data_IF_518191520266
#
_entry.id   IF_518191520266
#
_cell.length_a   1.000
_cell.length_b   1.000
_cell.length_c   1.000
_cell.angle_alpha   90.00
_cell.angle_beta   90.00
_cell.angle_gamma   90.00
#
_symmetry.space_group_name_H-M   'P 1'
#
loop_
_entity.id
_entity.type
_entity.pdbx_description
1 polymer ?
#
# COMPACT_ATOMS: atom_id res chain seq x y z
N UNK A 1 -5.83 -15.26 -5.97
CA UNK A 1 -4.56 -16.04 -5.77
C UNK A 1 -4.10 -16.03 -4.33
N UNK A 2 -3.55 -17.12 -3.55
CA UNK A 2 -3.02 -17.72 -2.34
C UNK A 2 -1.94 -17.37 -1.93
N UNK A 3 -1.15 -17.38 -0.89
CA UNK A 3 0.30 -17.10 -0.82
C UNK A 3 1.00 -18.48 -1.53
N UNK A 4 2.28 -17.66 -1.82
CA UNK A 4 3.42 -19.19 -1.74
C UNK A 4 3.58 -19.68 -0.54
N UNK A 5 4.34 -20.40 -0.27
CA UNK A 5 5.09 -20.96 0.77
C UNK A 5 5.93 -20.16 1.66
N UNK A 6 6.46 -19.27 0.42
CA UNK A 6 7.76 -17.96 1.04
C UNK A 6 6.85 -16.97 1.41
N UNK A 7 5.94 -16.27 0.29
CA UNK A 7 4.72 -15.45 0.94
C UNK A 7 4.31 -15.58 2.60
N UNK A 8 4.20 -16.73 2.78
CA UNK A 8 3.57 -17.36 4.01
C UNK A 8 4.22 -17.10 5.38
N UNK A 9 5.88 -17.56 4.71
CA UNK A 9 6.52 -17.26 5.64
C UNK A 9 7.44 -15.77 5.86
N UNK A 10 7.32 -15.15 4.83
CA UNK A 10 7.40 -13.63 4.78
C UNK A 10 6.09 -12.82 5.51
N UNK A 11 5.26 -13.42 5.68
CA UNK A 11 3.70 -12.48 6.44
C UNK A 11 4.09 -13.00 7.96
N UNK A 12 4.69 -14.15 8.16
CA UNK A 12 5.12 -14.36 9.55
C UNK A 12 5.57 -13.86 10.26
N UNK A 13 6.97 -13.61 9.37
CA UNK A 13 8.04 -12.32 9.57
C UNK A 13 7.78 -10.69 10.12
N UNK A 14 6.24 -10.25 9.66
CA UNK A 14 6.13 -9.33 10.01
C UNK A 14 5.62 -9.00 11.58
N UNK A 15 5.15 -9.94 11.94
CA UNK A 15 4.81 -10.56 13.44
C UNK A 15 6.09 -9.90 14.57
N UNK A 16 7.53 -9.57 13.90
CA UNK A 16 8.63 -9.45 14.42
C UNK A 16 9.19 -7.76 14.67
N UNK A 17 7.62 -7.22 13.57
CA UNK A 17 8.23 -6.01 13.31
C UNK A 17 7.37 -5.14 14.66
N UNK A 18 7.97 -3.84 15.44
CA UNK A 18 7.63 -3.55 16.55
C UNK A 18 6.45 -2.56 16.15
N UNK A 19 6.41 -2.24 14.90
CA UNK A 19 5.74 -1.39 14.45
C UNK A 19 4.23 -2.01 14.37
N UNK A 20 4.19 -3.22 14.08
CA UNK A 20 3.27 -3.81 13.94
C UNK A 20 2.63 -4.57 14.85
N UNK A 21 3.03 -3.99 16.05
CA UNK A 21 2.42 -4.55 17.64
C UNK A 21 1.78 -3.29 18.49
N UNK A 22 0.88 -3.74 19.23
CA UNK A 22 0.15 -2.76 19.79
C UNK A 22 -0.80 -2.28 19.01
N UNK A 23 -1.51 -2.54 17.78
CA UNK A 23 -2.22 -2.12 16.88
C UNK A 23 -4.16 -1.63 17.78
N UNK A 24 -4.45 -1.01 17.13
CA UNK A 24 -5.94 -0.49 17.24
C UNK A 24 -6.89 -1.16 16.46
N UNK A 25 -6.41 -1.39 15.36
CA UNK A 25 -7.02 -2.18 14.36
C UNK A 25 -6.59 -2.36 12.79
N UNK A 26 -6.85 -3.46 12.50
CA UNK A 26 -6.67 -3.82 11.16
C UNK A 26 -7.21 -4.23 10.17
N UNK A 27 -7.14 -3.28 8.66
CA UNK A 27 -7.83 -3.26 7.35
C UNK A 27 -7.06 -4.66 6.76
N UNK A 28 -7.36 -4.78 5.63
CA UNK A 28 -7.02 -5.60 4.55
C UNK A 28 -7.84 -5.39 3.44
N UNK A 29 -7.44 -5.19 1.99
CA UNK A 29 -8.18 -5.35 1.20
C UNK A 29 -8.87 -6.82 0.97
N UNK A 30 -10.06 -6.96 0.38
CA UNK A 30 -10.20 -7.86 0.17
C UNK A 30 -10.15 -9.37 -1.04
N UNK A 31 -8.38 -9.24 -0.89
CA UNK A 31 -7.92 -10.35 -1.97
C UNK A 31 -7.22 -11.30 -0.73
N UNK A 32 -7.42 -12.30 -1.21
CA UNK A 32 -6.59 -13.78 -0.14
C UNK A 32 -5.19 -13.61 -0.04
N UNK A 33 -4.28 -12.94 -0.93
CA UNK A 33 -3.45 -12.47 -0.64
C UNK A 33 -3.06 -11.62 0.60
N UNK A 34 -3.65 -10.80 0.22
CA UNK A 34 -3.86 -9.54 1.50
C UNK A 34 -4.17 -9.70 2.67
N UNK A 35 -5.62 -10.46 3.07
CA UNK A 35 -5.88 -11.46 4.10
C UNK A 35 -4.78 -11.94 4.43
N UNK A 36 -4.28 -13.34 3.56
CA UNK A 36 -3.19 -13.66 4.45
C UNK A 36 -1.93 -13.32 4.91
N UNK A 37 -2.01 -12.41 4.30
CA UNK A 37 -0.39 -11.54 5.01
C UNK A 37 -0.95 -10.61 6.34
N UNK A 38 -1.99 -10.32 6.20
CA UNK A 38 -2.65 -9.55 7.60
C UNK A 38 -2.88 -10.73 8.79
N UNK A 39 -3.23 -11.72 8.07
CA UNK A 39 -3.94 -12.69 9.58
C UNK A 39 -2.52 -12.93 10.57
N UNK A 40 -1.28 -13.01 10.56
CA UNK A 40 -0.62 -13.41 11.55
C UNK A 40 -0.31 -11.78 12.30
N UNK A 41 -0.49 -11.02 11.74
CA UNK A 41 -0.31 -9.49 12.35
C UNK A 41 -1.71 -9.37 13.33
N UNK A 42 -2.91 -10.04 12.69
CA UNK A 42 -4.13 -9.82 13.47
C UNK A 42 -4.23 -10.35 14.62
N UNK A 43 -3.99 -11.47 14.20
CA UNK A 43 -3.60 -12.82 15.72
C UNK A 43 -3.19 -12.67 16.44
N UNK A 44 -1.63 -11.66 16.69
CA UNK A 44 -0.93 -11.36 17.98
C UNK A 44 -1.39 -9.95 18.31
N UNK A 45 -2.12 -8.65 17.81
CA UNK A 45 -2.70 -8.58 18.25
C UNK A 45 -4.12 -8.46 18.85
N UNK A 46 -4.85 -9.77 18.61
CA UNK A 46 -6.00 -10.12 19.26
C UNK A 46 -6.74 -9.47 18.47
N UNK A 47 -6.89 -8.93 17.25
CA UNK A 47 -7.86 -8.32 16.34
C UNK A 47 -8.58 -9.05 15.53
N UNK A 48 -9.97 -8.59 15.38
CA UNK A 48 -10.13 -9.33 13.42
C UNK A 48 -9.90 -8.12 12.17
N UNK A 49 -9.76 -9.08 11.25
CA UNK A 49 -9.23 -8.23 10.07
C UNK A 49 -10.53 -7.35 9.17
N UNK A 50 -10.60 -6.47 9.13
CA UNK A 50 -11.68 -5.37 8.66
C UNK A 50 -11.15 -5.33 7.58
N UNK A 51 -12.39 -5.48 6.11
CA UNK A 51 -12.35 -5.56 4.83
C UNK A 51 -13.03 -4.60 4.80
N UNK A 52 -12.21 -3.25 3.38
CA UNK A 52 -12.71 -2.43 2.75
C UNK A 52 -12.31 -2.31 1.29
N UNK A 53 -13.03 -2.43 0.51
CA UNK A 53 -13.00 -2.32 -0.99
C UNK A 53 -12.39 -1.33 -1.58
N UNK A 54 -11.93 -0.14 -0.74
CA UNK A 54 -11.71 1.08 -1.40
C UNK A 54 -9.82 1.08 -1.49
N UNK A 55 -9.75 -0.09 -0.93
CA UNK A 55 -7.93 -0.13 -0.15
C UNK A 55 -7.87 -1.46 -1.58
N UNK A 56 -8.76 -1.76 -2.09
CA UNK A 56 -8.94 -3.01 -2.84
C UNK A 56 -7.23 -2.70 -4.11
N UNK A 57 -7.16 -3.36 -5.02
CA UNK A 57 -6.13 -3.82 -6.49
C UNK A 57 -6.42 -2.44 -7.17
N UNK A 58 -5.62 -1.86 -7.87
CA UNK A 58 -6.18 -1.00 -9.58
C UNK A 58 -6.90 -1.78 -10.18
N UNK A 59 -8.16 -1.76 -10.76
CA UNK A 59 -8.52 -2.31 -11.97
C UNK A 59 -7.98 -1.69 -13.09
N UNK A 60 -7.44 -2.84 -13.53
CA UNK A 60 -6.53 -2.64 -15.15
C UNK A 60 -7.65 -2.58 -15.99
N UNK A 61 -8.48 -2.89 -15.92
CA UNK A 61 -9.71 -3.18 -17.16
C UNK A 61 -9.35 -4.20 -17.95
N UNK A 62 -8.85 -5.18 -17.41
CA UNK A 62 -8.18 -6.48 -18.33
C UNK A 62 -8.11 -7.48 -17.74
N UNK A 63 -8.31 -8.89 -18.69
CA UNK A 63 -8.46 -10.02 -17.93
C UNK A 63 -7.42 -10.54 -17.67
N UNK A 64 -6.16 -10.08 -18.32
CA UNK A 64 -4.96 -10.75 -18.12
C UNK A 64 -3.90 -9.13 -18.07
N UNK A 65 -2.95 -9.46 -17.34
CA UNK A 65 -1.58 -8.52 -17.41
C UNK A 65 -0.80 -8.24 -18.97
N UNK A 66 -0.62 -9.65 -20.17
CA UNK A 66 -0.35 -9.73 -21.00
C UNK A 66 -0.95 -8.45 -21.96
N UNK A 67 -2.37 -8.22 -21.92
CA UNK A 67 -3.42 -7.40 -22.79
C UNK A 67 -2.76 -6.03 -22.52
N UNK A 68 -1.80 -5.71 -21.57
CA UNK A 68 -1.65 -3.81 -21.40
C UNK A 68 -0.16 -3.60 -22.24
N UNK A 69 -0.35 -2.60 -22.67
CA UNK A 69 0.88 -1.84 -23.08
C UNK A 69 2.47 -2.03 -22.17
N UNK A 70 3.45 -2.59 -23.20
CA UNK A 70 4.41 -2.53 -21.86
C UNK A 70 5.14 -1.27 -20.94
N UNK A 71 4.75 -0.01 -21.74
CA UNK A 71 4.74 0.47 -20.80
C UNK A 71 3.98 1.05 -19.75
N UNK A 72 2.95 0.86 -19.83
CA UNK A 72 1.57 0.60 -18.73
C UNK A 72 1.60 1.67 -17.65
N UNK A 73 2.68 0.93 -16.78
CA UNK A 73 2.80 1.26 -15.74
C UNK A 73 3.93 2.67 -15.52
N UNK A 74 4.71 2.84 -16.83
CA UNK A 74 5.57 4.38 -16.52
C UNK A 74 4.67 5.04 -17.03
N UNK A 75 3.60 5.03 -17.87
CA UNK A 75 2.71 5.74 -18.60
C UNK A 75 1.85 6.39 -17.33
N UNK A 76 1.15 5.09 -16.36
CA UNK A 76 0.51 5.59 -15.61
C UNK A 76 1.33 6.17 -14.40
N UNK A 77 2.09 6.42 -13.94
CA UNK A 77 3.26 7.26 -12.51
C UNK A 77 3.17 8.74 -13.36
N UNK A 78 3.64 8.62 -14.78
CA UNK A 78 3.63 10.30 -15.79
C UNK A 78 2.49 10.51 -15.50
N UNK A 79 1.68 10.26 -16.08
CA UNK A 79 -0.09 10.57 -16.40
C UNK A 79 -0.95 10.00 -15.64
N UNK A 80 -1.16 10.09 -14.23
CA UNK A 80 -2.17 9.74 -13.15
C UNK A 80 -3.87 9.93 -13.83
N UNK A 81 -3.81 10.11 -14.84
CA UNK A 81 -5.28 10.06 -15.73
C UNK A 81 -5.42 9.02 -16.58
N UNK A 82 -4.11 8.81 -17.07
CA UNK A 82 -4.09 7.57 -17.54
C UNK A 82 -4.54 6.41 -17.26
N UNK A 83 -5.31 5.51 -18.52
CA UNK A 83 -6.46 4.44 -18.49
C UNK A 83 -6.31 3.58 -19.38
N UNK A 84 -6.26 2.24 -19.54
CA UNK A 84 -6.29 1.42 -20.23
C UNK A 84 -7.91 1.13 -20.44
N UNK A 85 -8.49 0.87 -21.47
CA UNK A 85 -9.93 0.73 -22.07
C UNK A 85 -11.07 1.26 -20.66
N UNK A 86 -11.39 0.51 -19.63
CA UNK A 86 -12.51 0.77 -18.61
C UNK A 86 -11.94 0.84 -17.13
N UNK A 87 -10.83 0.39 -17.03
CA UNK A 87 -10.11 0.40 -16.03
C UNK A 87 -9.71 1.57 -15.21
N UNK A 88 -9.28 1.35 -13.58
CA UNK A 88 -9.40 2.66 -13.41
C UNK A 88 -7.73 3.77 -13.63
N UNK A 89 -8.03 4.86 -13.55
CA UNK A 89 -6.58 5.79 -13.21
C UNK A 89 -6.11 5.90 -12.35
N UNK A 90 -4.49 6.51 -11.82
CA UNK A 90 -4.15 6.44 -10.48
C UNK A 90 -5.03 7.50 -9.91
N UNK A 91 -5.52 8.57 -10.51
CA UNK A 91 -6.45 9.58 -9.64
C UNK A 91 -7.64 8.96 -9.18
N UNK A 92 -8.49 8.56 -10.00
CA UNK A 92 -9.31 7.58 -9.30
C UNK A 92 -9.11 6.49 -8.34
N UNK A 93 -8.38 5.94 -8.36
CA UNK A 93 -7.56 5.05 -7.05
C UNK A 93 -7.40 5.69 -6.07
N UNK A 94 -6.48 7.42 -6.12
CA UNK A 94 -5.83 7.63 -4.73
C UNK A 94 -7.51 8.36 -4.54
N UNK A 95 -8.48 8.80 -5.02
CA UNK A 95 -9.65 9.27 -4.86
C UNK A 95 -10.20 8.39 -3.61
N UNK A 96 -10.41 7.49 -4.03
CA UNK A 96 -11.12 6.12 -3.20
C UNK A 96 -10.32 5.97 -1.82
N UNK A 97 -9.20 5.87 -1.93
CA UNK A 97 -8.26 5.68 -1.02
C UNK A 97 -8.19 6.66 -0.09
N UNK A 98 -7.92 7.38 -0.65
CA UNK A 98 -7.96 8.92 0.43
C UNK A 98 -8.74 9.11 1.20
N UNK A 99 -10.37 9.01 0.56
CA UNK A 99 -11.53 9.12 1.11
C UNK A 99 -11.49 8.01 2.48
N UNK A 100 -11.04 6.77 2.03
CA UNK A 100 -10.51 5.50 3.13
C UNK A 100 -9.58 6.50 4.59
N UNK A 101 -8.88 6.68 4.00
CA UNK A 101 -7.82 7.47 4.98
C UNK A 101 -8.46 8.71 5.89
N UNK A 102 -9.33 9.48 5.10
CA UNK A 102 -9.84 10.27 5.65
C UNK A 102 -10.74 10.07 7.20
N UNK A 103 -11.58 8.73 6.59
CA UNK A 103 -12.50 8.41 7.44
C UNK A 103 -11.46 7.50 8.59
N UNK A 104 -10.43 7.21 8.57
CA UNK A 104 -9.75 6.40 9.49
C UNK A 104 -8.93 7.70 10.53
N UNK A 105 -9.13 8.69 9.96
CA UNK A 105 -8.23 9.77 10.26
C UNK A 105 -9.67 10.39 11.76
N UNK A 106 -10.93 10.10 11.08
CA UNK A 106 -12.31 10.68 12.49
C UNK A 106 -12.19 9.55 13.34
N UNK A 107 -11.38 8.50 13.04
CA UNK A 107 -11.49 7.31 14.07
C UNK A 107 -10.87 7.48 15.33
N UNK A 108 -11.27 7.15 16.73
CA UNK A 108 -10.33 7.26 18.07
C UNK A 108 -9.19 6.42 17.68
N UNK A 109 -9.09 4.92 16.66
CA UNK A 109 -7.60 4.27 16.20
C UNK A 109 -6.87 5.12 16.32
N UNK A 110 -5.38 4.93 17.36
CA UNK A 110 -4.69 6.06 16.70
C UNK A 110 -3.09 4.65 16.20
N UNK A 111 -3.03 3.42 16.03
CA UNK A 111 -2.42 2.23 15.64
C UNK A 111 -2.99 1.40 14.39
N UNK A 112 -3.10 2.00 13.28
CA UNK A 112 -4.01 0.88 12.45
C UNK A 112 -2.52 0.34 11.17
N UNK A 113 -2.97 -0.74 11.18
CA UNK A 113 -2.37 -1.45 9.91
C UNK A 113 -3.21 -1.70 9.00
N UNK A 114 -2.82 -1.67 7.68
CA UNK A 114 -3.69 -1.11 6.73
C UNK A 114 -2.49 -2.56 5.50
N UNK A 115 -3.40 -3.70 5.19
CA UNK A 115 -2.74 -4.64 4.17
C UNK A 115 -3.36 -4.12 2.71
N UNK A 116 -2.41 -3.30 2.17
CA UNK A 116 -2.69 -3.23 0.34
C UNK A 116 -1.80 -4.08 -0.25
N UNK A 117 -2.23 -2.98 -1.77
CA UNK A 117 -1.38 -3.59 -2.93
C UNK A 117 -0.16 -2.02 -3.01
N UNK A 118 0.87 -2.74 -3.59
CA UNK A 118 1.90 -1.77 -4.18
C UNK A 118 1.70 -0.36 -4.85
N UNK A 119 0.83 -0.70 -6.13
CA UNK A 119 -0.10 0.20 -6.84
C UNK A 119 -0.41 1.04 -5.83
N UNK A 120 -1.18 0.87 -5.19
CA UNK A 120 -1.89 1.62 -3.73
C UNK A 120 -1.19 2.36 -3.18
N UNK A 121 -0.36 2.03 -2.34
CA UNK A 121 0.75 2.62 -1.81
C UNK A 121 1.77 3.60 -2.75
N UNK A 122 2.36 2.82 -3.74
CA UNK A 122 3.22 4.19 -4.86
C UNK A 122 2.28 5.19 -4.86
N UNK A 123 0.87 4.67 -5.41
CA UNK A 123 0.00 6.41 -5.92
C UNK A 123 0.05 7.31 -4.53
N UNK A 124 -0.04 6.68 -3.40
CA UNK A 124 -0.29 7.86 -2.60
C UNK A 124 0.83 8.44 -1.72
N UNK A 125 2.09 7.86 -1.99
CA UNK A 125 3.42 8.32 -1.64
C UNK A 125 3.80 9.32 -2.98
N UNK A 126 3.37 9.00 -4.27
CA UNK A 126 3.85 9.92 -5.62
C UNK A 126 3.01 11.40 -4.74
N UNK A 127 1.79 11.09 -4.43
CA UNK A 127 1.26 12.59 -4.16
C UNK A 127 1.55 13.09 -2.44
N UNK A 128 2.15 12.40 -1.97
CA UNK A 128 2.40 13.06 -0.50
C UNK A 128 3.90 13.13 -0.75
N UNK A 129 4.75 12.72 -1.54
CA UNK A 129 6.48 12.73 -1.60
C UNK A 129 6.88 13.60 -2.70
N UNK A 130 7.98 13.97 -2.91
CA UNK A 130 9.03 13.93 -4.03
C UNK A 130 9.51 12.56 -4.82
N UNK A 131 8.53 11.99 -5.52
CA UNK A 131 8.55 10.70 -5.94
C UNK A 131 8.60 10.70 -7.44
N UNK A 132 9.92 10.28 -7.96
CA UNK A 132 10.21 9.44 -9.36
C UNK A 132 10.26 7.97 -9.94
N UNK A 133 10.05 7.88 -10.59
CA UNK A 133 9.87 6.21 -10.96
C UNK A 133 10.18 6.19 -12.54
N UNK A 134 11.81 5.57 -12.67
CA UNK A 134 12.65 5.27 -14.11
C UNK A 134 11.67 4.40 -14.72
N UNK A 135 11.05 3.71 -14.57
CA UNK A 135 10.45 1.66 -15.50
C UNK A 135 10.56 1.26 -14.57
N UNK A 136 11.60 1.52 -13.65
CA UNK A 136 12.36 0.06 -12.76
C UNK A 136 12.78 0.59 -11.14
N UNK A 137 13.28 1.29 -11.31
CA UNK A 137 13.44 2.31 -9.61
C UNK A 137 12.79 3.09 -9.07
N UNK A 138 12.08 2.95 -8.33
CA UNK A 138 11.29 3.90 -7.21
C UNK A 138 12.34 5.04 -6.35
N UNK A 139 12.06 6.29 -6.30
CA UNK A 139 12.95 7.04 -5.33
C UNK A 139 11.99 7.75 -4.80
N UNK A 140 12.08 7.87 -3.49
CA UNK A 140 11.20 8.66 -2.62
C UNK A 140 11.92 9.17 -1.74
N UNK A 141 11.48 10.89 -1.67
CA UNK A 141 11.95 11.75 -0.49
C UNK A 141 10.55 12.34 0.33
N UNK A 142 10.63 12.56 1.45
CA UNK A 142 10.29 12.93 2.57
C UNK A 142 10.99 14.17 3.12
N UNK A 143 10.16 15.79 3.44
CA UNK A 143 11.40 16.53 3.57
C UNK A 143 12.70 16.51 3.57
N UNK A 144 13.19 16.38 2.22
CA UNK A 144 14.58 15.90 2.12
C UNK A 144 15.59 15.12 1.91
N UNK A 145 14.67 13.98 3.02
CA UNK A 145 15.15 12.65 3.24
C UNK A 145 14.78 11.76 3.10
N UNK A 146 15.67 10.99 2.11
CA UNK A 146 15.42 10.01 1.25
C UNK A 146 15.13 8.82 2.18
N UNK A 147 13.69 8.18 1.71
CA UNK A 147 12.98 7.32 2.73
C UNK A 147 13.22 5.98 1.80
N UNK A 148 13.46 5.74 0.51
CA UNK A 148 13.37 4.47 -0.42
C UNK A 148 13.73 4.79 -1.62
N UNK A 149 14.77 3.97 -1.80
CA UNK A 149 15.60 4.14 -3.25
C UNK A 149 16.07 2.33 -3.94
N UNK A 150 15.14 1.99 -4.75
CA UNK A 150 14.78 0.38 -4.98
C UNK A 150 13.81 0.11 -5.84
N UNK A 151 13.83 -0.97 -6.33
CA UNK A 151 12.74 -1.49 -7.00
C UNK A 151 11.96 -2.09 -6.22
N UNK A 152 10.68 -1.69 -6.97
CA UNK A 152 9.27 -2.40 -5.91
C UNK A 152 9.70 -3.86 -5.21
N UNK A 153 9.50 -3.97 -4.26
CA UNK A 153 9.46 -4.99 -3.76
C UNK A 153 8.61 -5.65 -2.55
N UNK A 154 8.38 -6.77 -2.46
CA UNK A 154 6.97 -7.33 -1.55
C UNK A 154 8.18 -8.29 -0.82
N UNK A 155 7.63 -7.96 0.58
CA UNK A 155 6.42 -6.88 1.32
C UNK A 155 7.23 -5.64 1.40
N UNK A 156 6.74 -4.60 1.05
CA UNK A 156 6.89 -3.35 1.77
C UNK A 156 6.19 -2.79 2.89
N UNK A 157 6.91 -2.04 3.14
CA UNK A 157 6.01 -1.64 4.54
C UNK A 157 6.60 0.15 5.22
N UNK A 158 5.90 0.97 5.35
CA UNK A 158 6.05 1.98 5.18
C UNK A 158 4.92 2.78 6.53
N UNK A 159 5.76 3.55 7.38
CA UNK A 159 5.42 4.13 8.62
C UNK A 159 4.97 5.46 8.50
N UNK A 160 3.44 5.86 8.09
CA UNK A 160 3.14 6.95 8.03
C UNK A 160 2.73 7.49 9.64
N UNK A 161 3.12 8.51 9.53
CA UNK A 161 2.48 9.41 10.76
C UNK A 161 1.69 10.71 10.55
N UNK A 162 0.95 10.26 11.43
CA UNK A 162 -0.44 11.87 11.00
C UNK A 162 -0.60 12.85 12.54
N UNK A 163 -0.52 14.23 12.05
CA UNK A 163 -0.68 15.17 13.45
C UNK A 163 -2.10 16.40 12.74
N UNK A 164 -2.98 16.69 13.10
CA UNK A 164 -4.05 17.55 12.80
C UNK A 164 -3.96 17.24 11.10
N UNK A 165 -4.48 16.12 10.89
CA UNK A 165 -4.59 15.48 9.35
C UNK A 165 -3.44 15.95 8.40
N UNK A 166 -2.29 16.07 9.35
CA UNK A 166 -1.35 16.37 8.07
C UNK A 166 -0.67 15.25 8.41
N UNK A 167 0.40 14.98 6.84
CA UNK A 167 1.79 13.87 7.52
C UNK A 167 3.21 14.40 8.04
N UNK A 168 2.92 13.46 8.91
CA UNK A 168 4.23 14.62 9.58
C UNK A 168 5.80 13.91 9.55
N UNK A 169 5.13 12.52 9.38
CA UNK A 169 6.83 11.84 8.83
C UNK A 169 6.41 10.54 7.98
N UNK A 170 7.61 10.06 7.48
CA UNK A 170 7.50 8.77 6.28
C UNK A 170 8.58 8.00 6.64
N UNK A 171 8.46 6.78 6.84
CA UNK A 171 10.12 5.65 6.73
C UNK A 171 9.21 4.19 6.37
N UNK A 172 10.36 3.75 5.81
CA UNK A 172 10.55 2.68 5.78
C UNK A 172 10.54 1.67 6.44
N UNK A 173 9.93 0.49 6.93
CA UNK A 173 10.45 -0.57 7.80
C UNK A 173 11.15 -1.88 7.05
N UNK A 174 12.19 -2.07 6.83
CA UNK A 174 12.88 -2.62 6.59
C UNK A 174 12.32 -4.28 7.53
N UNK A 175 12.12 -5.31 5.95
CA UNK A 175 11.80 -6.57 6.66
C UNK A 175 13.12 -7.58 6.94
N UNK A 176 14.12 -7.86 7.72
CA UNK A 176 14.64 -8.72 7.72
C UNK A 176 14.84 -10.13 7.55
#
# INVERSE_FOLDING_TARGET
MILSREGEENAKKLCEIEALKHLDSVYSADSFRAIGTAKYVAEINNLKIKLDSRINERDLGVKTISELPENHTLESFANKDYKFGIGESLNEVDKRFNSFIYELLENDDNNIALFIHGIIMMSFLQNNTDFSFDGKNIKILFNNKEIYKDRMKNPMIFKIEYENDSIVDIEEISVN
#
